data_IF_706794864200
#
_entry.id   IF_706794864200
#
_cell.length_a   1.000
_cell.length_b   1.000
_cell.length_c   1.000
_cell.angle_alpha   90.00
_cell.angle_beta   90.00
_cell.angle_gamma   90.00
#
_symmetry.space_group_name_H-M   'P 1'
#
loop_
_entity.id
_entity.type
_entity.pdbx_description
1 polymer ?
#
# COMPACT_ATOMS: atom_id res chain seq x y z
N UNK A 1 -12.82 -11.38 5.31
CA UNK A 1 -12.82 -9.36 5.54
C UNK A 1 -13.22 -9.82 6.86
N UNK A 2 -12.60 -8.74 7.60
CA UNK A 2 -12.74 -9.02 9.46
C UNK A 2 -13.80 -7.76 9.14
N UNK A 3 -15.08 -8.34 10.18
CA UNK A 3 -16.29 -8.33 10.29
C UNK A 3 -16.17 -6.71 10.92
N UNK A 4 -15.04 -6.35 11.94
CA UNK A 4 -15.25 -5.16 12.38
C UNK A 4 -14.32 -3.88 11.32
N UNK A 5 -13.52 -4.43 10.74
CA UNK A 5 -13.00 -3.34 9.51
C UNK A 5 -14.02 -3.57 8.36
N UNK A 6 -15.19 -4.62 8.00
CA UNK A 6 -15.99 -3.80 7.00
C UNK A 6 -16.75 -2.90 7.77
N UNK A 7 -17.74 -3.04 8.98
CA UNK A 7 -18.82 -1.87 9.84
C UNK A 7 -17.52 -0.80 9.84
N UNK A 8 -16.63 -0.21 10.24
CA UNK A 8 -15.75 1.01 10.50
C UNK A 8 -16.12 1.60 9.13
N UNK A 9 -15.88 0.60 7.90
CA UNK A 9 -15.62 1.30 6.55
C UNK A 9 -17.22 1.69 6.73
N UNK A 10 -18.45 1.01 6.64
CA UNK A 10 -19.77 1.35 6.51
C UNK A 10 -19.90 2.95 7.23
N UNK A 11 -19.55 2.74 8.58
CA UNK A 11 -19.78 4.13 9.25
C UNK A 11 -19.04 5.39 8.46
N UNK A 12 -17.65 5.14 8.03
CA UNK A 12 -17.02 6.26 7.78
C UNK A 12 -17.63 6.63 6.45
N UNK A 13 -18.07 5.81 5.75
CA UNK A 13 -19.17 6.56 3.98
C UNK A 13 -20.29 7.39 4.61
N UNK A 14 -21.22 6.91 5.82
CA UNK A 14 -22.28 7.75 6.49
C UNK A 14 -21.59 8.81 6.41
N UNK A 15 -20.37 8.58 7.24
CA UNK A 15 -19.85 10.43 7.70
C UNK A 15 -19.31 11.28 7.22
N UNK A 16 -18.71 10.85 6.07
CA UNK A 16 -18.50 11.41 4.60
C UNK A 16 -19.74 12.43 3.74
N UNK A 17 -20.75 11.26 3.56
CA UNK A 17 -22.00 11.78 3.21
C UNK A 17 -22.67 12.88 3.85
N UNK A 18 -22.38 12.56 5.34
CA UNK A 18 -23.06 13.62 6.49
C UNK A 18 -22.34 14.86 6.11
N UNK A 19 -21.26 14.92 5.76
CA UNK A 19 -20.30 16.27 5.98
C UNK A 19 -20.28 16.85 4.78
N UNK A 20 -20.85 16.42 3.93
CA UNK A 20 -21.06 17.12 2.16
C UNK A 20 -22.37 17.27 1.97
N UNK A 21 -23.33 16.54 1.96
CA UNK A 21 -24.83 16.78 1.48
C UNK A 21 -25.39 17.91 2.44
N UNK A 22 -25.27 18.31 3.20
CA UNK A 22 -25.75 19.80 3.88
C UNK A 22 -25.38 21.08 3.71
N UNK A 23 -24.32 21.20 2.43
CA UNK A 23 -23.89 21.86 1.99
C UNK A 23 -23.83 21.86 0.10
N UNK A 24 -24.57 21.18 0.23
CA UNK A 24 -24.99 20.97 -1.51
C UNK A 24 -26.17 21.12 -1.54
N UNK A 25 -26.40 22.35 -2.90
CA UNK A 25 -27.47 22.55 -3.23
C UNK A 25 -28.68 21.46 -3.54
N UNK A 26 -30.06 21.66 -3.20
CA UNK A 26 -30.59 20.29 -2.82
C UNK A 26 -31.51 20.37 -4.13
N UNK A 27 -30.94 19.75 -5.09
CA UNK A 27 -31.26 19.56 -6.22
C UNK A 27 -32.00 17.79 -6.87
N UNK A 28 -32.54 17.25 -7.68
CA UNK A 28 -33.24 15.84 -8.04
C UNK A 28 -32.55 15.08 -7.28
N UNK A 29 -30.81 15.21 -8.10
CA UNK A 29 -29.71 14.19 -7.86
C UNK A 29 -29.20 13.80 -6.73
N UNK A 30 -29.16 15.24 -5.58
CA UNK A 30 -28.71 15.65 -4.52
C UNK A 30 -29.70 14.83 -3.59
N UNK A 31 -31.05 15.07 -3.60
CA UNK A 31 -32.38 14.24 -2.97
C UNK A 31 -32.28 12.73 -2.87
N UNK A 32 -32.10 12.19 -4.04
CA UNK A 32 -31.33 10.91 -4.43
C UNK A 32 -30.46 10.35 -3.66
N UNK A 33 -29.16 11.22 -3.50
CA UNK A 33 -27.97 10.83 -3.02
C UNK A 33 -28.48 11.18 -1.01
N UNK A 34 -29.48 11.75 -0.63
CA UNK A 34 -30.14 11.84 0.46
C UNK A 34 -30.64 10.21 0.90
N UNK A 35 -31.49 10.03 -0.20
CA UNK A 35 -32.16 9.09 0.57
C UNK A 35 -31.44 7.80 0.52
N UNK A 36 -29.97 7.36 -0.39
CA UNK A 36 -29.63 6.59 -0.64
C UNK A 36 -28.51 6.59 0.89
N UNK A 37 -28.04 7.91 1.40
CA UNK A 37 -27.60 8.21 2.47
C UNK A 37 -28.28 7.44 4.33
N UNK A 38 -30.02 7.73 4.09
CA UNK A 38 -30.75 7.26 4.70
C UNK A 38 -30.70 5.74 4.92
N UNK A 39 -30.40 5.02 3.67
CA UNK A 39 -31.01 3.88 3.56
C UNK A 39 -29.49 3.25 3.90
N UNK A 40 -28.45 3.80 3.74
CA UNK A 40 -26.92 3.34 4.70
C UNK A 40 -27.26 3.55 6.37
N UNK A 41 -27.28 4.43 6.84
CA UNK A 41 -27.53 4.55 8.15
C UNK A 41 -28.66 3.22 8.62
N UNK A 42 -29.61 2.97 7.72
CA UNK A 42 -30.53 1.86 8.50
C UNK A 42 -29.89 0.75 8.33
N UNK A 43 -29.19 0.57 7.16
CA UNK A 43 -28.52 -0.88 7.09
C UNK A 43 -27.36 -1.35 8.21
N UNK A 44 -26.36 -0.20 8.39
CA UNK A 44 -25.27 -0.26 9.04
C UNK A 44 -25.93 -0.74 10.66
N UNK A 45 -27.38 0.34 11.29
CA UNK A 45 -27.94 -0.25 12.66
C UNK A 45 -28.41 -1.47 12.65
N UNK A 46 -28.75 -2.42 11.40
CA UNK A 46 -28.87 -3.57 11.25
C UNK A 46 -28.05 -4.78 11.25
N UNK A 47 -26.90 -4.11 11.31
CA UNK A 47 -25.38 -4.92 11.21
C UNK A 47 -25.41 -5.66 10.08
N UNK A 48 -25.87 -5.10 8.76
CA UNK A 48 -25.91 -5.37 7.36
C UNK A 48 -24.82 -4.44 6.61
N UNK A 49 -23.67 -4.24 7.21
CA UNK A 49 -22.26 -3.43 6.58
C UNK A 49 -22.09 -3.57 4.86
N UNK A 50 -22.59 -4.74 4.20
CA UNK A 50 -22.22 -4.42 3.02
C UNK A 50 -23.05 -3.73 2.12
N UNK A 51 -24.50 -4.10 2.58
CA UNK A 51 -25.74 -3.07 1.71
C UNK A 51 -25.66 -1.42 2.55
N UNK A 52 -25.01 -0.68 3.62
CA UNK A 52 -24.46 -0.05 3.68
C UNK A 52 -23.38 0.65 3.23
N UNK A 53 -22.52 -0.20 3.07
CA UNK A 53 -21.27 0.19 2.04
C UNK A 53 -21.69 0.83 0.19
N UNK A 54 -22.56 -0.33 -0.06
CA UNK A 54 -23.07 0.00 -1.20
C UNK A 54 -24.00 0.94 -1.71
N UNK A 55 -25.23 1.43 -0.90
CA UNK A 55 -25.65 2.55 -0.45
C UNK A 55 -25.10 3.62 -0.46
N UNK A 56 -23.95 3.64 0.24
CA UNK A 56 -23.05 4.93 0.32
C UNK A 56 -22.70 5.64 -0.83
N UNK A 57 -21.78 4.23 -1.51
CA UNK A 57 -21.13 4.24 -2.76
C UNK A 57 -22.15 4.87 -3.79
N UNK A 58 -23.32 4.57 -3.41
CA UNK A 58 -24.50 5.19 -5.06
C UNK A 58 -24.14 6.33 -4.76
N UNK A 59 -24.50 7.04 -3.41
CA UNK A 59 -25.21 8.20 -2.84
C UNK A 59 -22.85 9.39 -3.09
N UNK A 60 -22.20 8.70 -3.30
CA UNK A 60 -20.81 9.19 -3.31
C UNK A 60 -20.69 9.37 -5.17
N UNK A 61 -21.01 8.56 -5.41
CA UNK A 61 -21.15 8.51 -7.05
C UNK A 61 -21.75 9.12 -7.92
N UNK A 62 -23.04 9.66 -7.50
CA UNK A 62 -24.13 10.46 -7.83
C UNK A 62 -23.35 11.79 -7.71
N UNK A 63 -22.92 12.22 -6.06
CA UNK A 63 -22.44 14.05 -6.15
C UNK A 63 -20.99 13.65 -6.83
N UNK A 64 -20.00 12.62 -7.21
CA UNK A 64 -18.79 12.88 -7.73
C UNK A 64 -19.32 13.12 -9.44
N UNK A 65 -20.47 12.04 -9.87
CA UNK A 65 -21.07 12.66 -11.40
C UNK A 65 -21.41 14.17 -11.46
N UNK A 66 -21.79 14.51 -10.47
CA UNK A 66 -22.52 16.22 -10.51
C UNK A 66 -21.39 17.07 -9.95
N UNK A 67 -20.41 16.87 -9.69
CA UNK A 67 -19.09 17.01 -9.32
C UNK A 67 -18.18 17.64 -10.59
N UNK A 68 -17.89 15.70 -11.19
CA UNK A 68 -17.11 16.36 -12.66
C UNK A 68 -18.10 16.89 -13.65
N UNK A 69 -19.17 16.89 -13.81
CA UNK A 69 -20.36 18.02 -14.89
C UNK A 69 -20.50 19.54 -14.70
N UNK A 70 -19.51 19.96 -12.85
CA UNK A 70 -19.53 21.27 -12.43
C UNK A 70 -20.48 21.77 -11.81
N UNK A 71 -22.45 20.78 -11.68
CA UNK A 71 -23.10 21.11 -11.88
C UNK A 71 -23.19 21.57 -9.68
N UNK A 72 -22.14 20.70 -8.96
CA UNK A 72 -22.04 21.15 -7.91
C UNK A 72 -20.62 20.86 -7.50
N UNK A 73 -19.98 21.96 -6.76
CA UNK A 73 -18.77 22.23 -5.50
C UNK A 73 -18.38 20.90 -4.52
N UNK A 74 -18.83 20.11 -4.96
CA UNK A 74 -18.34 19.49 -3.83
C UNK A 74 -16.74 18.67 -3.66
N UNK A 75 -16.57 19.83 -2.16
CA UNK A 75 -15.04 18.87 -1.99
C UNK A 75 -15.49 17.85 -0.70
N UNK A 76 -14.69 16.36 -0.82
CA UNK A 76 -15.21 15.91 -0.04
C UNK A 76 -14.00 16.35 0.93
N UNK A 77 -14.03 16.68 2.41
CA UNK A 77 -13.25 17.10 3.33
C UNK A 77 -12.70 15.51 3.70
N UNK A 78 -10.93 15.80 3.80
CA UNK A 78 -10.59 14.34 3.24
C UNK A 78 -10.65 13.81 4.96
N UNK A 79 -11.07 13.61 5.44
CA UNK A 79 -11.74 12.39 6.25
C UNK A 79 -12.03 11.42 5.51
N UNK A 80 -11.33 11.19 3.87
CA UNK A 80 -11.11 9.92 3.58
C UNK A 80 -10.33 9.30 4.74
N UNK A 81 -10.36 8.25 4.42
CA UNK A 81 -9.52 6.97 4.93
C UNK A 81 -8.26 7.67 4.14
N UNK A 82 -7.02 8.34 5.28
CA UNK A 82 -5.93 8.35 4.87
C UNK A 82 -5.62 6.63 5.31
N UNK A 83 -5.96 5.94 4.42
CA UNK A 83 -5.73 4.43 3.37
C UNK A 83 -4.13 4.28 4.84
N UNK A 84 -3.75 3.84 5.91
CA UNK A 84 -2.41 3.63 6.83
C UNK A 84 -1.56 4.03 5.68
N UNK A 85 -0.86 4.75 5.69
CA UNK A 85 -0.11 4.96 4.99
C UNK A 85 1.15 3.47 5.23
N UNK A 86 1.89 3.22 3.99
CA UNK A 86 2.47 2.06 4.45
C UNK A 86 4.17 2.11 4.00
N UNK A 87 5.00 1.96 4.40
CA UNK A 87 6.15 1.61 3.67
C UNK A 87 6.86 0.11 3.68
N UNK A 88 7.63 0.11 2.52
CA UNK A 88 8.35 -1.45 2.09
C UNK A 88 9.42 -0.60 1.75
N UNK A 89 10.96 -1.72 2.04
CA UNK A 89 11.90 -1.26 1.89
C UNK A 89 13.24 -2.43 1.03
N UNK A 90 13.75 -2.54 0.21
CA UNK A 90 14.42 -3.51 -0.46
C UNK A 90 15.20 -3.14 -1.66
N UNK A 91 15.96 -4.08 -2.12
CA UNK A 91 16.44 -3.94 -3.17
C UNK A 91 15.82 -4.56 -4.30
N UNK A 92 15.06 -4.83 -4.20
CA UNK A 92 13.80 -5.79 -5.54
C UNK A 92 14.61 -5.77 -6.80
N UNK A 93 15.38 -6.57 -6.84
CA UNK A 93 16.50 -6.94 -7.83
C UNK A 93 15.49 -7.59 -8.99
N UNK A 94 15.49 -9.06 -8.92
CA UNK A 94 14.72 -9.93 -9.80
C UNK A 94 13.65 -10.10 -9.06
N UNK A 95 12.16 -9.52 -9.60
CA UNK A 95 10.54 -10.10 -9.11
C UNK A 95 10.33 -11.07 -9.38
N UNK A 96 10.37 -12.01 -8.07
CA UNK A 96 9.58 -13.36 -7.90
C UNK A 96 8.44 -13.65 -6.80
N UNK A 97 7.53 -14.59 -6.55
CA UNK A 97 6.72 -14.92 -5.94
C UNK A 97 6.80 -14.16 -4.35
N UNK A 98 7.70 -14.47 -3.99
CA UNK A 98 8.37 -14.42 -2.39
C UNK A 98 8.22 -12.51 -2.52
N UNK A 99 8.76 -11.66 -3.42
CA UNK A 99 8.64 -10.02 -3.12
C UNK A 99 6.68 -9.88 -3.53
N UNK A 100 5.76 -10.70 -4.03
CA UNK A 100 4.87 -10.58 -4.56
C UNK A 100 4.22 -10.73 -3.36
N UNK A 101 3.82 -11.88 -2.44
CA UNK A 101 3.56 -11.89 -1.01
C UNK A 101 3.92 -10.91 0.03
N UNK A 102 4.68 -10.18 0.14
CA UNK A 102 5.75 -9.27 1.21
C UNK A 102 4.70 -8.13 0.30
N UNK A 103 4.78 -7.79 -0.33
CA UNK A 103 4.10 -6.51 -1.09
C UNK A 103 2.38 -6.05 -0.61
N UNK A 104 1.62 -7.94 -1.04
CA UNK A 104 0.48 -7.88 -1.00
C UNK A 104 0.27 -7.72 0.81
N UNK A 105 1.03 -8.56 1.18
CA UNK A 105 0.63 -8.27 2.56
C UNK A 105 0.79 -6.98 3.27
N UNK A 106 2.05 -5.99 3.11
CA UNK A 106 1.89 -4.25 3.07
C UNK A 106 0.65 -3.69 2.49
N UNK A 107 0.74 -3.84 1.39
CA UNK A 107 -0.62 -3.30 0.31
C UNK A 107 -1.61 -3.85 1.59
N UNK A 108 -2.19 -4.35 2.14
CA UNK A 108 -3.14 -5.22 2.73
C UNK A 108 -3.46 -4.46 3.92
N UNK A 109 -2.65 -3.75 4.29
CA UNK A 109 -1.95 -2.56 5.48
C UNK A 109 -2.87 -1.64 5.58
N UNK A 110 -2.71 -0.99 4.06
CA UNK A 110 -3.20 0.59 3.92
C UNK A 110 -2.22 0.90 2.23
N UNK A 111 -1.97 2.25 2.27
CA UNK A 111 -1.58 2.77 0.80
C UNK A 111 0.28 2.21 0.82
N UNK A 112 0.56 1.83 -0.14
CA UNK A 112 2.39 1.15 -0.11
C UNK A 112 2.65 2.12 -1.17
N UNK A 113 3.76 2.19 -0.25
CA UNK A 113 4.87 3.35 -0.85
C UNK A 113 6.08 2.11 -0.92
N UNK A 114 6.84 1.85 -1.94
CA UNK A 114 8.14 0.91 -2.19
C UNK A 114 9.22 1.60 -2.34
N UNK A 115 9.90 1.58 -1.21
CA UNK A 115 11.62 2.19 -1.50
C UNK A 115 12.53 1.07 -2.21
N UNK A 116 13.12 1.59 -3.33
CA UNK A 116 14.25 0.90 -4.13
C UNK A 116 15.08 1.21 -3.90
N UNK A 117 16.25 0.54 -3.24
CA UNK A 117 17.52 0.82 -2.66
C UNK A 117 18.11 1.33 -4.16
N UNK A 118 19.28 2.33 -3.38
CA UNK A 118 20.14 2.71 -4.77
C UNK A 118 21.17 1.54 -4.90
N UNK A 119 21.74 1.62 -6.35
CA UNK A 119 22.49 0.73 -6.38
C UNK A 119 23.78 0.86 -5.97
N UNK A 120 24.56 1.92 -5.48
CA UNK A 120 25.68 2.12 -4.00
C UNK A 120 25.17 1.57 -3.17
N UNK A 121 23.93 1.45 -2.48
CA UNK A 121 23.53 1.00 -1.30
C UNK A 121 23.28 -0.74 -1.45
N UNK A 122 22.94 -1.12 -2.23
CA UNK A 122 22.46 -2.58 -2.31
C UNK A 122 23.75 -3.08 -2.61
N UNK A 123 24.84 -2.48 -3.20
CA UNK A 123 26.14 -3.30 -3.44
C UNK A 123 26.88 -2.78 -1.79
N UNK A 124 26.96 -1.97 -1.14
CA UNK A 124 27.39 -1.87 0.09
C UNK A 124 26.99 -2.90 1.33
N UNK A 125 25.59 -3.00 1.10
CA UNK A 125 24.92 -3.98 1.79
C UNK A 125 25.15 -5.64 1.63
N UNK A 126 25.06 -5.95 0.64
CA UNK A 126 25.09 -7.46 0.32
C UNK A 126 26.38 -7.48 -0.40
N UNK A 127 27.39 -6.95 -0.53
CA UNK A 127 28.64 -7.15 -0.92
C UNK A 127 28.96 -7.14 -2.36
N UNK A 128 27.68 -7.41 -3.13
CA UNK A 128 27.84 -7.49 -4.68
C UNK A 128 26.93 -6.40 -5.02
N UNK A 129 27.26 -6.01 -6.54
CA UNK A 129 26.35 -5.01 -7.48
C UNK A 129 24.87 -5.73 -7.54
N UNK A 130 23.69 -5.33 -8.02
CA UNK A 130 22.16 -6.27 -8.37
C UNK A 130 22.64 -6.25 -9.40
N UNK A 131 21.69 -7.39 -9.54
CA UNK A 131 21.50 -7.57 -11.41
C UNK A 131 21.11 -6.53 -12.14
N UNK A 132 20.13 -6.55 -11.82
CA UNK A 132 19.58 -4.87 -12.45
C UNK A 132 19.47 -3.47 -12.18
N UNK A 133 19.63 -2.50 -13.03
CA UNK A 133 19.90 -0.85 -12.57
C UNK A 133 19.20 -0.17 -11.93
N UNK A 134 18.98 0.36 -11.10
CA UNK A 134 18.21 0.80 -9.86
C UNK A 134 17.42 1.38 -10.52
N UNK A 135 16.94 2.40 -11.92
CA UNK A 135 16.10 2.38 -12.72
C UNK A 135 15.27 1.43 -13.32
N UNK A 136 15.40 0.31 -13.39
CA UNK A 136 14.76 -0.75 -14.14
C UNK A 136 13.95 -1.60 -12.96
N UNK A 137 14.49 -1.64 -12.04
CA UNK A 137 14.20 -2.12 -10.42
C UNK A 137 13.02 -1.25 -10.44
N UNK A 138 12.99 -0.02 -9.92
CA UNK A 138 12.31 1.27 -9.83
C UNK A 138 10.67 0.94 -11.14
N UNK A 139 11.06 0.65 -12.05
CA UNK A 139 9.73 0.93 -13.44
C UNK A 139 9.34 -0.56 -12.98
N UNK A 140 10.00 -1.37 -13.23
CA UNK A 140 9.20 -3.24 -12.33
C UNK A 140 8.40 -2.58 -11.21
N UNK A 141 9.04 -2.10 -9.97
CA UNK A 141 8.30 -2.18 -8.84
C UNK A 141 7.11 -1.44 -8.53
N UNK A 142 7.18 0.00 -9.46
CA UNK A 142 6.30 0.75 -9.44
C UNK A 142 4.61 0.11 -10.38
N UNK A 143 5.02 -0.95 -11.29
CA UNK A 143 4.14 -1.31 -12.34
C UNK A 143 3.46 -2.46 -11.79
N UNK A 144 3.76 -2.80 -10.24
CA UNK A 144 3.02 -4.05 -9.88
C UNK A 144 1.70 -3.58 -9.13
N UNK A 145 0.87 -4.18 -9.64
CA UNK A 145 -0.72 -3.91 -8.41
C UNK A 145 -0.87 -3.42 -7.16
N UNK A 146 -0.17 -4.53 -6.09
CA UNK A 146 0.04 -3.93 -4.86
C UNK A 146 0.55 -2.97 -4.79
N UNK A 147 1.42 -1.84 -5.42
CA UNK A 147 2.21 -0.81 -5.25
C UNK A 147 1.55 0.21 -5.51
N UNK A 148 0.92 1.60 -4.64
CA UNK A 148 0.65 2.64 -5.11
C UNK A 148 1.46 3.70 -5.48
N UNK A 149 2.74 3.73 -5.46
CA UNK A 149 3.71 4.34 -5.54
C UNK A 149 5.31 3.81 -5.47
N UNK A 150 6.01 4.19 -6.19
CA UNK A 150 7.42 3.25 -5.66
C UNK A 150 8.46 4.64 -5.84
N UNK A 151 9.80 4.77 -4.94
CA UNK A 151 10.54 5.87 -5.09
C UNK A 151 11.96 5.45 -4.91
N UNK A 152 13.21 5.90 -5.15
CA UNK A 152 14.64 5.47 -4.53
C UNK A 152 14.67 6.31 -3.75
N UNK A 153 15.06 5.41 -2.66
CA UNK A 153 15.88 5.79 -1.59
C UNK A 153 17.23 6.39 -1.31
N UNK A 154 17.35 7.52 -0.35
CA UNK A 154 18.47 7.94 -0.14
C UNK A 154 19.77 7.50 -0.74
N UNK A 155 20.76 8.62 -1.58
CA UNK A 155 21.62 7.99 -2.32
C UNK A 155 22.79 7.81 -0.84
N UNK A 156 22.81 8.59 -0.13
CA UNK A 156 23.86 9.32 1.04
C UNK A 156 23.13 9.46 2.35
N UNK A 157 23.94 8.77 3.28
CA UNK A 157 23.87 8.57 4.58
C UNK A 157 22.52 7.63 4.97
N UNK A 158 21.81 7.36 6.16
CA UNK A 158 21.15 6.90 6.79
C UNK A 158 19.69 6.12 6.14
N UNK A 159 19.84 4.37 5.60
CA UNK A 159 18.63 4.19 4.97
C UNK A 159 17.12 4.88 5.65
N UNK A 160 17.30 4.76 7.19
CA UNK A 160 16.12 4.67 7.68
C UNK A 160 15.41 6.03 7.54
N UNK A 161 16.60 7.36 7.31
CA UNK A 161 15.76 8.50 7.30
C UNK A 161 14.77 8.41 5.97
N UNK A 162 14.91 7.82 5.11
CA UNK A 162 14.08 7.80 3.68
C UNK A 162 12.32 7.18 4.45
N UNK A 163 12.89 6.38 5.54
CA UNK A 163 11.25 5.92 5.48
C UNK A 163 10.60 7.04 6.61
N UNK A 164 11.47 7.86 7.29
CA UNK A 164 11.39 8.45 8.45
C UNK A 164 10.50 10.42 7.66
N UNK A 165 11.20 10.40 6.31
CA UNK A 165 10.81 11.47 5.68
C UNK A 165 9.27 10.97 5.12
N UNK A 166 8.92 9.78 4.97
CA UNK A 166 7.84 9.43 4.80
C UNK A 166 6.92 9.31 5.84
N UNK A 167 7.39 9.30 6.56
CA UNK A 167 6.20 9.02 7.64
C UNK A 167 5.23 8.47 8.03
N UNK A 168 5.63 6.87 7.36
CA UNK A 168 4.09 5.98 7.16
C UNK A 168 3.55 5.45 8.55
N UNK A 169 2.56 5.32 8.64
CA UNK A 169 1.98 4.48 9.77
C UNK A 169 2.54 3.28 9.96
N UNK A 170 2.70 2.74 9.14
CA UNK A 170 3.39 0.87 8.75
C UNK A 170 4.66 0.63 8.25
N UNK A 171 5.61 0.44 8.79
CA UNK A 171 6.97 -0.30 7.98
C UNK A 171 7.10 -1.63 8.07
N UNK A 172 6.53 -2.35 6.74
CA UNK A 172 6.77 -3.95 6.74
C UNK A 172 8.10 -4.17 6.33
N UNK A 173 8.98 -4.73 7.26
CA UNK A 173 9.94 -5.54 7.17
C UNK A 173 10.20 -6.95 6.21
N UNK A 174 10.87 -7.32 5.67
CA UNK A 174 10.64 -8.83 4.81
C UNK A 174 11.79 -9.65 6.17
N UNK A 175 10.89 -10.88 5.62
CA UNK A 175 11.56 -12.62 6.91
C UNK A 175 13.04 -11.91 7.18
N UNK A 176 14.01 -11.28 6.22
CA UNK A 176 15.37 -12.27 6.35
C UNK A 176 15.97 -10.58 6.31
N UNK A 177 15.55 -9.32 7.07
CA UNK A 177 16.49 -8.63 7.04
C UNK A 177 16.69 -8.64 8.43
N UNK A 178 17.60 -7.74 8.59
CA UNK A 178 18.78 -8.16 9.79
C UNK A 178 18.20 -7.19 11.08
N UNK A 179 17.35 -6.08 10.80
CA UNK A 179 16.65 -4.75 11.62
C UNK A 179 15.92 -5.49 12.82
N UNK A 180 16.25 -5.39 14.02
CA UNK A 180 15.02 -5.54 15.31
C UNK A 180 13.76 -4.73 14.77
N UNK A 181 12.77 -5.47 15.48
CA UNK A 181 11.63 -4.01 14.87
C UNK A 181 11.58 -3.11 16.16
N UNK A 182 12.27 -3.12 17.32
CA UNK A 182 11.87 -2.41 18.48
C UNK A 182 13.28 -1.48 18.02
N UNK A 183 14.41 -1.28 18.04
CA UNK A 183 15.50 -0.96 17.74
C UNK A 183 15.33 0.40 16.59
N UNK A 184 14.99 -0.40 15.63
CA UNK A 184 13.93 0.45 14.47
C UNK A 184 12.92 1.22 14.78
N UNK A 185 12.23 1.35 15.42
CA UNK A 185 11.18 1.40 15.74
C UNK A 185 11.49 2.96 16.52
N UNK A 186 12.45 2.71 17.37
CA UNK A 186 13.43 3.79 18.67
C UNK A 186 13.85 4.85 17.42
N UNK A 187 14.64 4.39 16.79
CA UNK A 187 15.29 5.15 15.49
C UNK A 187 14.69 5.65 14.75
N UNK A 188 13.45 5.69 13.71
CA UNK A 188 12.48 6.03 13.56
C UNK A 188 11.72 7.04 14.41
N UNK A 189 11.37 6.65 15.91
CA UNK A 189 10.84 7.97 16.74
C UNK A 189 12.43 9.44 17.04
N UNK A 190 13.33 8.80 17.27
CA UNK A 190 14.80 9.92 16.90
C UNK A 190 14.56 10.49 15.85
N UNK A 191 13.94 10.30 14.90
CA UNK A 191 13.97 11.43 13.45
C UNK A 191 12.40 11.86 13.89
N UNK A 192 11.58 12.10 14.45
CA UNK A 192 10.27 12.59 14.66
C UNK A 192 9.05 11.40 14.45
N UNK A 193 9.30 10.09 14.05
CA UNK A 193 8.49 9.53 13.54
C UNK A 193 8.03 8.37 14.15
N UNK A 194 6.61 8.66 14.19
CA UNK A 194 5.85 7.08 15.19
C UNK A 194 5.56 6.26 14.28
N UNK A 195 6.05 5.66 13.69
CA UNK A 195 5.74 4.73 12.55
C UNK A 195 6.17 3.23 13.50
N UNK A 196 4.43 2.11 12.93
CA UNK A 196 5.07 0.52 13.44
C UNK A 196 5.74 -0.30 13.09
N UNK A 197 6.65 -0.72 13.33
CA UNK A 197 7.45 -1.23 12.50
C UNK A 197 6.48 -2.88 12.57
N UNK A 198 6.05 -3.14 11.16
CA UNK A 198 5.68 -5.06 11.62
C UNK A 198 6.75 -5.74 10.29
N UNK A 199 6.68 -7.64 10.94
CA UNK A 199 7.52 -8.15 9.80
C UNK A 199 6.67 -9.10 9.64
N UNK A 200 6.88 -9.32 8.45
CA UNK A 200 6.19 -10.42 7.82
C UNK A 200 6.98 -11.44 7.63
N UNK A 201 7.01 -12.72 8.90
CA UNK A 201 7.56 -13.83 8.87
C UNK A 201 7.06 -14.76 8.45
N UNK A 202 6.53 -14.94 7.13
CA UNK A 202 5.99 -16.03 6.40
C UNK A 202 7.18 -16.12 4.99
N UNK A 203 8.01 -16.57 5.02
CA UNK A 203 8.99 -17.18 3.84
C UNK A 203 7.83 -17.41 2.72
N UNK A 204 7.66 -17.13 2.07
CA UNK A 204 6.98 -17.79 1.11
C UNK A 204 7.85 -19.08 -0.10
N UNK A 205 6.86 -20.34 0.41
CA UNK A 205 7.59 -21.37 -0.53
C UNK A 205 6.35 -21.97 -0.86
N UNK A 206 6.63 -22.27 -1.74
CA UNK A 206 5.57 -23.44 -3.29
C UNK A 206 6.25 -24.15 -4.05
N UNK A 207 6.09 -25.66 -3.81
CA UNK A 207 6.93 -26.62 -4.33
C UNK A 207 6.83 -26.07 -6.49
N UNK A 208 8.24 -26.20 -6.85
CA UNK A 208 8.02 -25.32 -8.15
C UNK A 208 8.14 -24.64 -8.24
N UNK A 209 8.63 -23.63 -7.40
CA UNK A 209 8.48 -21.86 -7.55
C UNK A 209 9.79 -21.56 -6.72
N UNK A 210 10.97 -20.90 -7.61
CA UNK A 210 11.63 -19.79 -7.24
C UNK A 210 11.27 -18.74 -6.34
N UNK A 211 11.84 -18.27 -5.52
CA UNK A 211 10.96 -17.23 -4.32
C UNK A 211 11.80 -16.39 -3.43
N UNK A 212 13.35 -16.78 -4.53
CA UNK A 212 14.52 -15.73 -4.16
C UNK A 212 15.42 -15.56 -5.59
N UNK A 213 16.25 -13.96 -5.45
CA UNK A 213 17.14 -13.95 -6.76
C UNK A 213 18.12 -14.65 -6.35
N UNK A 214 18.91 -15.01 -5.40
CA UNK A 214 19.83 -15.77 -5.46
C UNK A 214 19.27 -17.09 -6.11
N UNK A 215 18.60 -18.18 -5.74
CA UNK A 215 18.11 -19.51 -5.92
C UNK A 215 17.95 -19.02 -7.92
N UNK A 216 17.18 -18.00 -8.38
CA UNK A 216 16.83 -17.77 -10.00
C UNK A 216 18.34 -17.36 -10.79
N UNK A 217 19.39 -16.72 -9.47
CA UNK A 217 20.74 -16.26 -10.53
C UNK A 217 21.40 -18.09 -10.54
N UNK A 218 21.20 -18.87 -9.31
CA UNK A 218 21.88 -20.12 -9.58
C UNK A 218 21.56 -20.81 -10.43
N UNK A 219 20.13 -21.21 -10.71
CA UNK A 219 19.51 -21.74 -11.80
C UNK A 219 19.83 -21.49 -12.65
N UNK A 220 19.79 -20.82 -13.20
CA UNK A 220 20.40 -19.50 -14.66
C UNK A 220 21.86 -20.21 -14.86
N UNK A 221 22.85 -19.92 -14.04
CA UNK A 221 24.03 -19.81 -14.34
C UNK A 221 24.35 -21.74 -14.39
N UNK A 222 23.54 -22.29 -13.67
CA UNK A 222 23.76 -24.11 -13.75
C UNK A 222 23.16 -24.39 -15.03
N UNK A 223 21.83 -23.64 -15.82
CA UNK A 223 21.33 -24.27 -17.28
C UNK A 223 22.56 -23.45 -18.10
N UNK A 224 23.48 -22.34 -17.63
CA UNK A 224 23.86 -21.91 -18.90
C UNK A 224 25.54 -23.27 -19.06
N UNK A 225 25.91 -23.51 -17.23
CA UNK A 225 26.60 -24.53 -17.60
C UNK A 225 26.76 -25.40 -18.26
N UNK A 226 25.31 -25.68 -18.20
CA UNK A 226 24.86 -27.45 -18.75
C UNK A 226 24.57 -27.00 -20.52
N UNK A 227 24.66 -25.80 -21.12
CA UNK A 227 24.47 -25.61 -22.19
C UNK A 227 23.22 -25.17 -22.91
N UNK A 228 22.01 -25.85 -22.02
CA UNK A 228 20.62 -25.25 -21.90
C UNK A 228 20.20 -23.95 -22.37
N UNK A 229 20.90 -23.17 -22.46
CA UNK A 229 20.42 -21.67 -22.82
C UNK A 229 21.33 -21.26 -24.06
N UNK A 230 21.03 -20.97 -25.51
CA UNK A 230 21.42 -20.75 -26.42
C UNK A 230 20.75 -19.37 -26.60
#
# INVERSE_FOLDING_TARGET
MDEEAVRERAERYIRNLKGIIPGLEPIKPIELAKQYLSDSEYYLAKGDYVSSIVCSSYAEGIIDGLRENGTVSASWKTDLLQEKSVAAAGTWDIIHPGHIKLLEFAASLGDLTVIVSRDKNATKAKGHTPMLPEQQRLAVVSALKPVKRAILGSLNGDPVKTVADLKPDFFVLGPDQPYDERELEQKLKSYGCNTKVIRFNQRFTSPGLITSTSKIVEVIRARNDSGIVS
#
